data_IF_074959767177
#
_entry.id   IF_074959767177
#
_cell.length_a   1.000
_cell.length_b   1.000
_cell.length_c   1.000
_cell.angle_alpha   90.00
_cell.angle_beta   90.00
_cell.angle_gamma   90.00
#
_symmetry.space_group_name_H-M   'P 1'
#
loop_
_entity.id
_entity.type
_entity.pdbx_description
1 polymer ?
#
# COMPACT_ATOMS: atom_id res chain seq x y z
N UNK A 1 9.31 -47.62 27.34
CA UNK A 1 8.61 -46.05 27.73
C UNK A 1 9.31 -44.92 26.64
N UNK A 2 8.43 -44.36 26.70
CA UNK A 2 8.75 -43.16 25.86
C UNK A 2 9.62 -42.38 24.58
N UNK A 3 9.49 -41.97 23.84
CA UNK A 3 9.80 -41.40 22.61
C UNK A 3 9.64 -40.25 22.46
N UNK A 4 10.97 -39.33 22.63
CA UNK A 4 11.34 -37.94 22.56
C UNK A 4 10.89 -37.19 21.00
N UNK A 5 9.87 -36.25 21.52
CA UNK A 5 9.40 -35.37 20.66
C UNK A 5 10.41 -34.09 19.91
N UNK A 6 10.22 -34.66 18.61
CA UNK A 6 10.59 -33.27 17.86
C UNK A 6 9.92 -32.54 16.90
N UNK A 7 9.33 -31.50 17.64
CA UNK A 7 8.31 -30.86 16.85
C UNK A 7 9.09 -29.57 15.77
N UNK A 8 9.31 -30.02 14.78
CA UNK A 8 9.64 -28.94 13.27
C UNK A 8 8.40 -28.46 13.07
N UNK A 9 8.39 -26.63 13.04
CA UNK A 9 7.73 -26.47 12.74
C UNK A 9 7.68 -26.05 10.74
N UNK A 10 6.30 -26.04 10.59
CA UNK A 10 6.23 -25.84 9.45
C UNK A 10 4.43 -25.60 8.83
N UNK A 11 3.37 -24.77 8.70
CA UNK A 11 2.32 -24.40 8.77
C UNK A 11 2.13 -22.92 8.06
N UNK A 12 2.59 -22.58 7.00
CA UNK A 12 2.40 -21.43 6.79
C UNK A 12 2.90 -21.03 5.11
N UNK A 13 2.70 -21.71 4.39
CA UNK A 13 3.57 -20.96 2.97
C UNK A 13 2.76 -21.89 2.10
N UNK A 14 1.41 -22.54 1.98
CA UNK A 14 1.15 -23.56 1.16
C UNK A 14 -0.65 -23.35 0.63
N UNK A 15 -1.29 -22.34 1.27
CA UNK A 15 -2.55 -21.61 1.40
C UNK A 15 -2.30 -20.58 0.39
N UNK A 16 -1.21 -19.68 0.33
CA UNK A 16 -1.18 -18.24 -0.29
C UNK A 16 -1.51 -18.77 -1.76
N UNK A 17 -0.34 -19.99 -2.38
CA UNK A 17 -0.40 -20.15 -3.91
C UNK A 17 -1.80 -20.20 -4.14
N UNK A 18 -2.89 -21.18 -3.91
CA UNK A 18 -3.97 -21.55 -4.42
C UNK A 18 -5.28 -20.30 -4.62
N UNK A 19 -4.86 -19.08 -3.29
CA UNK A 19 -5.41 -17.87 -3.44
C UNK A 19 -4.81 -16.99 -4.36
N UNK A 20 -3.96 -16.80 -4.23
CA UNK A 20 -3.08 -16.15 -5.42
C UNK A 20 -3.30 -16.28 -6.78
N UNK A 21 -3.07 -17.40 -7.52
CA UNK A 21 -3.54 -17.94 -8.55
C UNK A 21 -5.12 -18.36 -8.90
N UNK A 22 -5.79 -18.12 -8.03
CA UNK A 22 -7.29 -17.62 -8.03
C UNK A 22 -7.67 -16.48 -8.36
N UNK A 23 -7.14 -15.54 -7.72
CA UNK A 23 -7.39 -14.16 -7.63
C UNK A 23 -6.32 -13.34 -8.99
N UNK A 24 -5.84 -13.98 -9.78
CA UNK A 24 -5.42 -13.53 -10.81
C UNK A 24 -6.10 -13.95 -12.26
N UNK A 25 -7.09 -15.64 -12.06
CA UNK A 25 -8.25 -15.82 -12.50
C UNK A 25 -9.31 -14.90 -12.45
N UNK A 26 -9.81 -14.56 -11.83
CA UNK A 26 -10.96 -13.64 -11.47
C UNK A 26 -10.79 -12.11 -12.30
N UNK A 27 -9.61 -11.82 -12.58
CA UNK A 27 -8.78 -10.61 -12.99
C UNK A 27 -9.27 -10.40 -14.91
N UNK A 28 -9.95 -12.13 -15.27
CA UNK A 28 -9.90 -12.08 -16.99
C UNK A 28 -11.39 -11.97 -17.54
N UNK A 29 -12.59 -11.37 -16.49
CA UNK A 29 -13.69 -10.78 -16.96
C UNK A 29 -14.07 -9.36 -16.81
N UNK A 30 -13.99 -8.83 -18.13
CA UNK A 30 -14.67 -8.22 -18.77
C UNK A 30 -14.99 -6.70 -18.02
N UNK A 31 -14.18 -5.78 -18.61
CA UNK A 31 -15.04 -4.59 -18.32
C UNK A 31 -14.03 -3.34 -17.38
N UNK A 32 -12.95 -4.37 -16.44
CA UNK A 32 -12.67 -3.83 -15.33
C UNK A 32 -11.14 -3.40 -15.77
N UNK A 33 -11.38 -1.73 -15.04
CA UNK A 33 -9.98 -1.04 -15.50
C UNK A 33 -8.42 -1.73 -14.86
N UNK A 34 -7.20 -2.06 -15.78
CA UNK A 34 -6.50 -2.95 -15.57
C UNK A 34 -6.03 -2.35 -14.03
N UNK A 35 -5.09 -3.70 -13.20
CA UNK A 35 -4.61 -3.17 -11.89
C UNK A 35 -3.74 -2.27 -11.86
N UNK A 36 -2.77 -2.09 -12.56
CA UNK A 36 -1.52 -1.26 -12.90
C UNK A 36 -2.20 0.56 -13.11
N UNK A 37 -3.15 0.77 -13.39
CA UNK A 37 -3.89 1.94 -14.28
C UNK A 37 -4.45 2.56 -12.72
N UNK A 38 -5.48 1.35 -12.05
CA UNK A 38 -6.00 1.45 -10.77
C UNK A 38 -4.90 2.08 -9.39
N UNK A 39 -3.40 0.95 -9.58
CA UNK A 39 -2.53 1.54 -8.92
C UNK A 39 -1.97 2.35 -8.76
N UNK A 40 -2.23 3.50 -10.35
CA UNK A 40 -1.83 4.73 -10.78
C UNK A 40 -2.41 5.66 -10.36
N UNK A 41 -4.03 5.37 -10.44
CA UNK A 41 -5.07 6.43 -9.67
C UNK A 41 -4.72 6.77 -7.95
N UNK A 42 -4.51 5.20 -7.50
CA UNK A 42 -3.94 5.29 -6.15
C UNK A 42 -3.00 6.21 -5.61
N UNK A 43 -1.97 6.05 -6.42
CA UNK A 43 -0.65 6.64 -6.15
C UNK A 43 -1.00 8.40 -6.11
N UNK A 44 -2.06 8.74 -6.85
CA UNK A 44 -2.38 10.17 -6.94
C UNK A 44 -2.98 10.81 -5.99
N UNK A 45 -3.62 10.04 -5.20
CA UNK A 45 -4.90 10.31 -3.63
C UNK A 45 -3.91 10.64 -2.61
N UNK A 46 -4.45 11.21 -1.99
CA UNK A 46 -4.05 11.65 -0.51
C UNK A 46 -4.26 10.56 0.60
N UNK A 47 -2.80 10.53 0.84
CA UNK A 47 -3.10 9.35 2.05
C UNK A 47 -4.25 9.20 3.11
N UNK A 48 -5.27 9.93 3.20
CA UNK A 48 -6.01 10.13 4.38
C UNK A 48 -6.93 8.72 3.47
N UNK A 49 -7.19 9.23 1.68
CA UNK A 49 -7.90 7.95 0.73
C UNK A 49 -7.55 6.38 1.09
N UNK A 50 -6.52 6.69 1.04
CA UNK A 50 -5.46 5.32 0.81
C UNK A 50 -6.01 4.64 1.89
N UNK A 51 -5.81 5.19 3.16
CA UNK A 51 -6.13 4.19 4.58
C UNK A 51 -7.43 3.87 4.41
N UNK A 52 -8.07 4.77 3.89
CA UNK A 52 -9.76 4.28 3.92
C UNK A 52 -10.01 3.08 2.45
N UNK A 53 -9.52 2.89 1.56
CA UNK A 53 -9.80 2.21 0.98
C UNK A 53 -9.31 1.14 0.86
N UNK A 54 -8.46 0.63 1.99
CA UNK A 54 -7.85 -0.24 2.76
C UNK A 54 -8.89 -1.06 3.40
N UNK A 55 -9.84 -0.78 3.67
CA UNK A 55 -11.12 -1.40 4.37
C UNK A 55 -12.18 -1.66 3.50
N UNK A 56 -12.31 -1.41 1.92
CA UNK A 56 -12.94 -1.30 1.25
C UNK A 56 -13.16 -2.66 0.50
N UNK A 57 -12.31 -3.68 0.32
CA UNK A 57 -11.94 -5.25 0.10
C UNK A 57 -10.24 -5.58 0.57
N UNK A 58 -10.11 -7.19 0.51
CA UNK A 58 -9.08 -8.03 1.02
C UNK A 58 -8.18 -7.93 0.19
N UNK A 59 -8.76 -7.66 -1.00
CA UNK A 59 -8.06 -7.25 -2.30
C UNK A 59 -6.94 -6.17 -1.94
N UNK A 60 -7.80 -4.66 -2.07
CA UNK A 60 -7.24 -3.86 -1.65
C UNK A 60 -6.08 -3.81 -0.51
N UNK A 61 -6.66 -3.94 0.69
CA UNK A 61 -5.93 -4.06 1.56
C UNK A 61 -4.45 -4.84 1.30
N UNK A 62 -4.60 -6.19 0.92
CA UNK A 62 -3.24 -6.37 0.79
C UNK A 62 -2.15 -5.34 -0.92
N UNK A 63 -2.87 -4.89 -1.81
CA UNK A 63 -2.59 -4.54 -2.91
C UNK A 63 -1.69 -3.02 -2.58
N UNK A 64 -2.89 -2.21 -1.38
CA UNK A 64 -1.62 -1.04 -0.91
C UNK A 64 -1.05 -1.12 -0.05
N UNK A 65 -0.82 -2.19 0.72
CA UNK A 65 0.48 -2.66 1.62
C UNK A 65 1.65 -3.10 0.66
N UNK A 66 0.91 -3.58 -0.56
CA UNK A 66 2.29 -4.05 -1.24
C UNK A 66 3.64 -2.96 -1.26
N UNK A 67 4.85 -3.71 -1.29
CA UNK A 67 5.93 -2.63 -1.31
C UNK A 67 6.35 -1.99 -2.62
N UNK A 68 5.86 -2.40 -3.78
CA UNK A 68 6.37 -1.53 -4.94
C UNK A 68 4.76 -0.68 -4.93
N UNK A 69 3.78 -0.58 -4.35
CA UNK A 69 2.63 0.46 -4.36
C UNK A 69 3.52 1.55 -3.84
N UNK A 70 3.99 1.25 -2.28
CA UNK A 70 4.29 2.27 -1.19
C UNK A 70 5.65 2.70 -1.72
N UNK A 71 6.35 2.24 -2.83
CA UNK A 71 7.59 2.73 -3.18
C UNK A 71 7.26 3.92 -4.36
N UNK A 72 6.02 3.52 -5.05
CA UNK A 72 5.65 4.18 -6.22
C UNK A 72 4.87 5.30 -5.57
N UNK A 73 4.02 5.34 -4.54
CA UNK A 73 3.32 6.59 -3.87
C UNK A 73 4.56 7.19 -3.49
N UNK A 74 5.35 7.38 -2.56
CA UNK A 74 6.49 8.09 -1.64
C UNK A 74 7.49 8.59 -2.88
N UNK A 75 7.61 7.71 -4.28
CA UNK A 75 8.83 8.46 -5.41
C UNK A 75 7.64 9.48 -6.07
N UNK A 76 6.01 9.56 -6.04
CA UNK A 76 5.44 10.00 -6.67
C UNK A 76 5.26 11.27 -5.44
N UNK A 77 5.12 11.10 -4.45
CA UNK A 77 4.36 12.22 -3.78
C UNK A 77 5.87 13.01 -2.75
N UNK A 78 6.70 12.75 -3.49
CA UNK A 78 8.51 13.00 -3.39
C UNK A 78 8.51 14.22 -4.15
N UNK A 79 7.99 13.44 -5.95
CA UNK A 79 8.90 14.67 -6.82
C UNK A 79 7.44 15.58 -7.23
N UNK A 80 6.73 15.60 -5.85
CA UNK A 80 5.90 16.87 -6.01
C UNK A 80 6.20 18.16 -5.34
N UNK A 81 6.22 19.22 -5.94
CA UNK A 81 7.24 20.42 -5.32
C UNK A 81 6.03 20.37 -4.11
N UNK A 82 6.50 20.33 -2.82
CA UNK A 82 6.22 20.68 -1.49
C UNK A 82 6.37 22.54 -1.23
N UNK A 83 5.55 23.05 -1.00
CA UNK A 83 5.43 24.62 -0.32
C UNK A 83 6.12 24.46 0.98
N UNK A 84 7.23 25.03 1.51
CA UNK A 84 7.79 25.18 2.50
C UNK A 84 7.51 26.64 2.56
N UNK A 85 6.55 27.36 3.42
CA UNK A 85 6.03 28.83 4.11
C UNK A 85 7.16 28.40 5.65
N UNK A 86 7.88 29.93 5.44
CA UNK A 86 8.31 29.94 6.90
C UNK A 86 7.61 31.61 7.37
N UNK A 87 7.45 31.36 8.81
CA UNK A 87 7.00 32.76 9.08
C UNK A 87 8.01 32.92 10.16
N UNK A 88 8.15 34.40 10.70
CA UNK A 88 9.36 35.01 11.52
C UNK A 88 9.04 35.78 12.14
N UNK A 89 8.12 35.33 13.53
CA UNK A 89 7.76 36.27 14.48
C UNK A 89 9.33 36.32 15.15
N UNK A 90 9.02 37.74 16.56
CA UNK A 90 9.77 38.63 17.18
C UNK A 90 11.16 37.39 17.72
N UNK A 91 11.24 36.29 17.95
CA UNK A 91 12.15 35.47 18.41
C UNK A 91 12.08 34.26 17.51
N UNK A 92 11.03 33.31 17.16
CA UNK A 92 10.67 32.51 16.52
C UNK A 92 10.27 32.33 15.10
N UNK A 93 10.48 31.05 14.47
CA UNK A 93 10.46 30.44 13.05
C UNK A 93 9.46 29.64 12.79
N UNK A 94 8.14 29.67 12.28
CA UNK A 94 7.47 28.79 12.26
C UNK A 94 7.54 28.61 10.79
N UNK A 95 7.65 26.89 10.93
CA UNK A 95 7.41 26.33 9.53
C UNK A 95 5.90 25.66 9.14
N UNK A 96 5.23 25.92 7.76
CA UNK A 96 4.19 25.26 7.41
C UNK A 96 4.75 24.72 5.81
N UNK A 97 4.38 23.12 6.09
CA UNK A 97 4.43 22.45 4.90
C UNK A 97 2.86 22.56 3.76
N UNK A 98 3.27 22.70 2.52
CA UNK A 98 2.01 22.20 1.74
C UNK A 98 2.09 21.44 0.57
N UNK A 99 1.45 20.41 0.18
CA UNK A 99 1.83 19.52 -0.64
C UNK A 99 0.51 19.83 -1.88
N UNK A 100 0.74 19.98 -3.08
CA UNK A 100 -0.23 20.30 -4.16
C UNK A 100 -0.91 18.96 -4.65
#
# INVERSE_FOLDING_TARGET
MKPQRQNVREGGLTISLRVMRSMTKLHQNSLLLPDDLILEIFSRLPSKFIARCRCLSKLWASTLRDQGFTELFLNRSCARPQLLFTFQNDSDVEFFSSGF
#
